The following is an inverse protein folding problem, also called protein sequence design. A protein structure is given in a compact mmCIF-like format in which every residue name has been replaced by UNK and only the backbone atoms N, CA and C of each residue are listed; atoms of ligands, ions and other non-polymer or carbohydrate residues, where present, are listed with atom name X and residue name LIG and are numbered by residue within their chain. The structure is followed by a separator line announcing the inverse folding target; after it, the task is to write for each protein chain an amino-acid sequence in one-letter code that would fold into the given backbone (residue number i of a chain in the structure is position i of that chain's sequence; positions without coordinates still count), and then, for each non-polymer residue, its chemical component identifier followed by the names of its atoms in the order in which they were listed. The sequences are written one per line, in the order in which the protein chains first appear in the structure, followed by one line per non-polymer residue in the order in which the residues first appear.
data_IF_661071872580
#
_entry.id   IF_661071872580
#
_cell.length_a   1.000
_cell.length_b   1.000
_cell.length_c   1.000
_cell.angle_alpha   90.00
_cell.angle_beta   90.00
_cell.angle_gamma   90.00
#
_symmetry.space_group_name_H-M   'P 1'
#
loop_
_entity.id
_entity.type
_entity.pdbx_description
1 polymer ?
#
# COMPACT_ATOMS: atom_id res chain seq x y z
N UNK A 1 10.18 -23.93 -15.15
CA UNK A 1 10.35 -22.83 -14.23
C UNK A 1 10.83 -21.59 -14.84
N UNK A 2 11.59 -21.62 -15.38
CA UNK A 2 12.03 -20.28 -15.96
C UNK A 2 11.28 -19.62 -16.73
N UNK A 3 10.34 -20.96 -17.69
CA UNK A 3 9.36 -20.38 -18.88
C UNK A 3 8.28 -19.93 -18.19
N UNK A 4 7.95 -20.72 -17.27
CA UNK A 4 6.58 -20.31 -16.47
C UNK A 4 6.62 -18.68 -15.88
N UNK A 5 8.23 -18.27 -15.34
CA UNK A 5 8.46 -17.58 -14.89
C UNK A 5 8.80 -16.10 -16.19
N UNK A 6 9.24 -16.32 -17.08
CA UNK A 6 9.16 -15.47 -17.46
C UNK A 6 7.66 -14.98 -18.52
N UNK A 7 6.62 -15.86 -18.27
CA UNK A 7 4.73 -16.06 -19.34
C UNK A 7 3.95 -15.04 -17.94
N UNK A 8 4.41 -15.76 -16.53
CA UNK A 8 3.26 -15.41 -15.47
C UNK A 8 3.54 -14.41 -14.60
N UNK A 9 5.57 -14.64 -14.74
CA UNK A 9 6.05 -13.43 -13.73
C UNK A 9 6.51 -14.13 -12.35
N UNK A 10 6.87 -13.83 -10.86
CA UNK A 10 7.35 -14.12 -10.55
C UNK A 10 6.20 -14.16 -8.99
N UNK A 11 6.39 -14.64 -7.95
CA UNK A 11 5.37 -14.72 -6.84
C UNK A 11 5.68 -13.30 -5.68
N UNK A 12 6.85 -12.60 -6.22
CA UNK A 12 6.87 -10.90 -5.59
C UNK A 12 5.62 -10.04 -5.56
N UNK A 13 5.57 -10.14 -4.44
CA UNK A 13 4.37 -8.78 -4.84
C UNK A 13 5.34 -7.34 -4.34
N UNK A 14 6.01 -6.54 -5.53
CA UNK A 14 6.36 -5.75 -5.36
C UNK A 14 6.12 -4.90 -4.45
N UNK A 15 6.97 -3.94 -3.29
CA UNK A 15 6.93 -2.95 -2.74
C UNK A 15 6.63 -1.92 -3.49
N UNK A 16 5.74 -0.94 -2.63
CA UNK A 16 6.03 0.96 -2.84
C UNK A 16 7.44 1.23 -3.33
N UNK A 17 7.17 1.72 -4.29
CA UNK A 17 8.96 2.56 -4.67
C UNK A 17 9.58 3.60 -3.67
N UNK A 18 11.02 3.28 -3.21
CA UNK A 18 11.58 3.62 -2.03
C UNK A 18 10.83 5.41 -2.34
N UNK A 19 10.49 6.02 -1.39
CA UNK A 19 10.63 7.36 -1.23
C UNK A 19 11.77 8.11 -1.00
N UNK A 20 12.29 9.14 -2.29
CA UNK A 20 12.92 10.16 -2.69
C UNK A 20 12.84 11.04 -1.77
N UNK A 21 14.01 11.46 -1.25
CA UNK A 21 13.82 12.90 -0.42
C UNK A 21 13.60 13.99 -1.13
N UNK A 22 13.31 14.37 -2.41
CA UNK A 22 12.72 15.33 -3.32
C UNK A 22 11.34 14.94 -3.50
N UNK A 23 10.47 13.98 -3.34
CA UNK A 23 9.25 13.79 -3.61
C UNK A 23 8.55 13.93 -1.74
N UNK A 24 9.45 13.52 -1.17
CA UNK A 24 9.23 13.78 0.42
C UNK A 24 9.29 15.32 0.77
N UNK A 25 10.47 16.20 -0.15
CA UNK A 25 10.68 17.88 0.32
C UNK A 25 9.26 18.26 -0.31
N UNK A 26 9.33 18.19 -1.79
CA UNK A 26 8.04 18.44 -2.23
C UNK A 26 6.37 18.29 -1.60
N UNK A 27 6.50 17.15 -0.89
CA UNK A 27 5.36 17.24 -1.07
C UNK A 27 5.08 17.94 1.01
N UNK A 28 5.67 18.16 1.58
CA UNK A 28 5.76 18.92 2.61
C UNK A 28 5.13 20.49 2.23
N UNK A 29 5.25 20.61 0.68
CA UNK A 29 5.09 21.96 0.15
C UNK A 29 3.25 22.03 -0.09
N UNK A 30 3.04 20.91 -0.27
CA UNK A 30 1.53 20.38 -0.31
C UNK A 30 0.82 20.77 0.44
N UNK A 31 1.33 20.41 1.93
CA UNK A 31 0.67 21.09 3.55
C UNK A 31 -0.17 22.25 2.76
N UNK A 32 -1.39 22.07 3.97
CA UNK A 32 -2.25 23.48 3.92
C UNK A 32 -1.56 24.83 4.85
N UNK A 33 -1.01 23.96 5.81
CA UNK A 33 -0.42 24.73 6.66
C UNK A 33 0.84 24.87 6.10
N UNK A 34 1.38 24.83 5.17
CA UNK A 34 2.68 25.39 4.83
C UNK A 34 2.49 26.06 3.83
N UNK A 35 1.31 26.43 2.94
CA UNK A 35 0.84 26.53 2.20
C UNK A 35 0.37 28.26 2.82
N UNK A 36 0.00 28.42 3.83
CA UNK A 36 -0.74 29.54 4.72
C UNK A 36 0.70 30.14 4.39
N UNK A 37 1.46 29.85 5.85
CA UNK A 37 2.83 30.41 6.04
C UNK A 37 3.83 30.91 4.57
N UNK A 38 3.56 30.33 3.84
CA UNK A 38 4.15 31.14 2.41
C UNK A 38 3.30 32.01 1.86
N UNK A 39 1.81 32.46 1.82
CA UNK A 39 1.27 32.62 1.88
C UNK A 39 1.18 34.27 2.26
N UNK A 40 1.33 33.87 3.74
CA UNK A 40 1.98 35.16 5.03
C UNK A 40 3.11 35.65 4.61
N UNK A 41 4.16 34.75 4.04
CA UNK A 41 5.74 35.27 4.26
C UNK A 41 5.37 36.16 2.60
N UNK A 42 4.92 35.44 1.44
CA UNK A 42 4.86 36.50 0.61
C UNK A 42 3.97 38.10 0.37
N UNK A 43 2.96 38.11 1.23
CA UNK A 43 1.72 39.44 1.45
C UNK A 43 2.86 40.36 2.40
N UNK A 44 3.62 39.76 3.56
CA UNK A 44 4.94 40.31 4.22
C UNK A 44 5.84 41.14 3.40
N UNK A 45 6.22 40.00 2.18
CA UNK A 45 7.34 40.77 0.81
C UNK A 45 6.68 42.13 -0.02
N UNK A 46 5.41 41.63 -0.19
CA UNK A 46 4.94 43.15 -0.79
C UNK A 46 4.27 44.75 0.36
N UNK A 47 4.51 44.07 1.30
CA UNK A 47 4.29 45.00 2.73
C UNK A 47 5.78 45.97 3.02
N UNK A 48 6.57 45.11 2.17
CA UNK A 48 7.86 45.28 2.82
C UNK A 48 8.35 46.30 1.82
N UNK A 49 7.86 46.04 0.50
CA UNK A 49 7.86 47.36 -1.00
C UNK A 49 7.20 48.54 -0.29
N UNK A 50 6.28 48.82 0.29
CA UNK A 50 5.31 50.01 0.39
C UNK A 50 6.24 50.29 2.20
N UNK A 51 6.90 49.58 2.46
CA UNK A 51 7.34 50.58 4.04
C UNK A 51 7.19 50.03 5.24
N UNK A 52 5.67 48.84 4.79
CA UNK A 52 4.92 48.59 6.31
C UNK A 52 5.42 47.94 6.90
N UNK A 53 6.47 46.54 6.32
CA UNK A 53 7.18 45.27 7.49
C UNK A 53 8.89 45.92 6.94
N UNK A 54 9.19 44.84 8.05
CA UNK A 54 10.74 44.25 7.55
C UNK A 54 11.14 43.07 7.03
N UNK A 55 12.40 43.10 6.12
CA UNK A 55 12.57 42.31 5.77
C UNK A 55 12.65 40.77 5.78
N UNK A 56 13.58 41.05 7.47
CA UNK A 56 14.01 39.88 8.30
C UNK A 56 12.55 39.01 8.42
N UNK A 57 11.43 39.43 9.06
CA UNK A 57 10.52 38.81 9.19
C UNK A 57 9.56 37.88 8.07
N UNK A 58 9.83 37.72 6.77
CA UNK A 58 9.51 37.20 5.57
C UNK A 58 9.99 36.61 5.22
N UNK A 59 11.68 36.98 5.48
CA UNK A 59 12.83 35.87 5.43
C UNK A 59 13.29 34.85 6.55
N UNK A 60 12.94 35.00 7.66
CA UNK A 60 13.21 33.91 9.00
C UNK A 60 12.04 33.18 8.72
N UNK A 61 10.44 33.90 7.84
CA UNK A 61 9.46 32.64 7.61
C UNK A 61 9.74 31.30 6.82
N UNK A 62 10.61 31.87 5.73
CA UNK A 62 11.03 31.39 4.34
C UNK A 62 12.06 29.79 5.30
N UNK A 63 12.88 30.90 5.85
CA UNK A 63 13.94 29.84 6.46
C UNK A 63 13.49 28.69 6.90
N UNK A 64 12.62 29.03 7.98
CA UNK A 64 11.93 28.15 8.76
C UNK A 64 11.37 26.83 8.39
N UNK A 65 10.55 27.47 7.51
CA UNK A 65 10.09 26.53 6.42
C UNK A 65 10.58 25.38 5.61
N UNK A 66 11.77 25.99 5.20
CA UNK A 66 12.81 25.44 4.70
C UNK A 66 13.42 24.18 5.42
N UNK A 67 13.86 24.71 6.78
CA UNK A 67 14.16 23.94 7.83
C UNK A 67 13.25 22.87 8.18
N UNK A 68 12.11 23.17 8.19
CA UNK A 68 10.91 22.54 8.46
C UNK A 68 11.06 20.95 7.14
N UNK A 69 10.78 21.29 5.88
CA UNK A 69 10.58 21.01 4.83
C UNK A 69 12.06 19.72 5.24
N UNK A 70 13.44 20.67 5.04
CA UNK A 70 14.30 19.21 4.94
C UNK A 70 14.31 18.41 6.06
N UNK A 71 13.97 18.98 7.76
CA UNK A 71 13.81 17.79 8.80
C UNK A 71 12.71 16.74 7.97
N UNK A 72 11.68 17.12 7.90
CA UNK A 72 10.55 16.28 7.45
C UNK A 72 11.03 15.63 6.42
N UNK A 73 11.58 16.01 5.12
CA UNK A 73 12.01 14.67 4.21
C UNK A 73 13.29 14.08 4.57
N UNK A 74 14.15 14.08 5.31
CA UNK A 74 15.29 13.28 5.90
C UNK A 74 14.57 12.54 6.76
N UNK A 75 13.89 12.39 7.46
CA UNK A 75 12.71 11.92 8.78
C UNK A 75 12.30 10.93 7.88
N UNK A 76 11.26 11.22 6.93
CA UNK A 76 10.69 10.44 6.20
C UNK A 76 11.50 9.60 5.09
N UNK A 77 12.36 10.01 4.77
CA UNK A 77 13.24 8.89 4.32
C UNK A 77 13.73 7.73 4.97
N UNK A 78 14.37 8.75 6.19
CA UNK A 78 15.32 7.31 7.48
C UNK A 78 14.01 6.67 7.83
N UNK A 79 12.67 6.82 7.99
CA UNK A 79 12.02 5.80 8.49
C UNK A 79 11.31 5.17 7.26
N UNK A 80 11.45 5.35 5.79
CA UNK A 80 10.86 4.03 4.95
C UNK A 80 12.24 3.52 4.56
N UNK A 81 13.51 3.72 5.21
CA UNK A 81 14.58 3.10 4.86
C UNK A 81 14.73 1.71 5.93
N UNK A 82 14.31 2.53 7.15
CA UNK A 82 14.48 1.53 8.72
C UNK A 82 13.35 0.44 8.30
N UNK A 83 12.42 0.93 7.83
CA UNK A 83 11.24 -0.06 7.54
C UNK A 83 11.33 -1.33 6.62
N UNK A 84 12.05 -0.76 5.23
CA UNK A 84 12.45 -1.82 4.05
C UNK A 84 13.84 -2.77 5.05
N UNK A 85 14.75 -1.94 6.20
CA UNK A 85 15.67 -3.25 6.83
C UNK A 85 14.76 -3.75 7.38
N UNK A 86 14.17 -3.53 7.86
CA UNK A 86 13.23 -4.47 9.21
C UNK A 86 12.51 -5.33 8.26
N UNK A 87 12.24 -5.58 6.96
CA UNK A 87 11.43 -5.93 6.26
C UNK A 87 11.96 -7.36 5.69
N UNK A 88 13.77 -6.78 4.96
CA UNK A 88 14.41 -7.57 4.41
C UNK A 88 15.51 -8.12 5.22
N UNK A 89 15.11 -8.11 6.90
CA UNK A 89 15.48 -9.02 7.67
C UNK A 89 14.59 -10.17 8.26
N UNK A 90 13.67 -9.45 7.93
CA UNK A 90 12.49 -10.71 8.37
C UNK A 90 12.64 -12.19 7.48
N UNK A 91 12.56 -13.12 8.16
CA UNK A 91 12.84 -14.65 7.31
C UNK A 91 11.70 -14.96 6.50
N UNK A 92 11.94 -15.01 5.40
CA UNK A 92 11.68 -15.54 4.05
C UNK A 92 10.42 -16.44 4.18
N UNK A 93 9.36 -16.31 4.06
CA UNK A 93 8.44 -17.86 4.24
C UNK A 93 9.04 -18.69 3.17
N UNK A 94 8.85 -20.20 3.44
CA UNK A 94 9.46 -21.19 2.89
C UNK A 94 8.62 -22.48 2.47
N UNK A 95 8.36 -22.74 1.15
CA UNK A 95 7.32 -23.73 1.13
C UNK A 95 7.64 -24.57 0.38
N UNK A 96 6.74 -25.97 0.57
CA UNK A 96 7.71 -27.41 -0.25
C UNK A 96 7.01 -27.26 -1.35
N UNK A 97 7.69 -27.66 -2.52
CA UNK A 97 7.16 -28.13 -3.96
C UNK A 97 7.82 -28.92 -4.45
N UNK A 98 6.86 -30.16 -5.23
CA UNK A 98 7.16 -30.80 -5.95
C UNK A 98 7.15 -30.74 -7.01
N UNK A 99 8.63 -30.71 -7.41
CA UNK A 99 9.41 -30.67 -8.87
C UNK A 99 10.34 -31.41 -9.22
N UNK A 100 10.13 -31.65 -10.84
CA UNK A 100 10.68 -32.98 -11.23
C UNK A 100 10.66 -34.24 -10.17
N UNK A 101 9.97 -34.72 -9.85
CA UNK A 101 9.55 -35.80 -8.70
C UNK A 101 10.57 -35.85 -7.18
N UNK A 102 10.77 -34.61 -7.28
CA UNK A 102 11.36 -34.56 -5.83
C UNK A 102 10.84 -33.18 -4.86
N UNK A 103 10.63 -33.71 -3.48
CA UNK A 103 10.13 -32.29 -2.81
C UNK A 103 11.39 -31.49 -2.55
N UNK A 104 11.61 -30.38 -2.86
CA UNK A 104 12.42 -29.41 -2.59
C UNK A 104 11.63 -28.12 -1.59
N UNK A 105 12.50 -27.35 -0.60
CA UNK A 105 11.94 -26.25 -0.09
C UNK A 105 12.48 -25.33 -0.89
N UNK A 106 11.42 -24.28 -1.05
CA UNK A 106 12.12 -23.10 -1.50
C UNK A 106 11.07 -21.58 -0.95
N UNK A 107 11.73 -20.05 -1.10
CA UNK A 107 11.40 -19.07 -1.15
C UNK A 107 10.00 -18.82 -1.92
N UNK A 108 8.44 -18.52 -0.94
CA UNK A 108 7.29 -18.27 -1.65
C UNK A 108 7.38 -17.54 -2.46
N UNK A 109 8.39 -16.33 -2.83
CA UNK A 109 8.65 -15.82 -3.77
C UNK A 109 9.27 -16.28 -5.29
N UNK A 110 9.76 -17.54 -5.21
CA UNK A 110 10.42 -18.49 -6.12
C UNK A 110 8.93 -19.09 -6.53
N UNK A 111 7.85 -19.50 -5.96
CA UNK A 111 6.88 -20.28 -6.98
C UNK A 111 6.56 -19.30 -7.92
N UNK A 112 5.96 -20.18 -8.83
CA UNK A 112 5.50 -20.20 -10.20
C UNK A 112 4.33 -20.92 -10.35
N UNK A 113 3.89 -20.63 -11.73
CA UNK A 113 2.57 -20.80 -12.13
C UNK A 113 2.52 -22.06 -12.40
N UNK A 114 2.17 -23.49 -11.73
CA UNK A 114 2.07 -24.84 -12.49
C UNK A 114 2.88 -25.39 -11.37
N UNK A 115 3.04 -24.92 -10.57
CA UNK A 115 4.12 -25.47 -9.55
C UNK A 115 3.00 -26.36 -8.37
N UNK A 116 3.14 -27.79 -8.15
CA UNK A 116 2.43 -28.47 -6.93
C UNK A 116 3.17 -28.18 -5.51
N UNK A 117 2.43 -27.40 -4.97
CA UNK A 117 2.74 -27.20 -3.14
C UNK A 117 2.27 -27.65 -2.17
N UNK A 118 3.10 -28.64 -1.36
CA UNK A 118 2.61 -29.85 -0.65
C UNK A 118 2.66 -28.79 0.54
N UNK A 119 1.24 -28.41 1.12
CA UNK A 119 0.70 -27.81 2.00
C UNK A 119 0.48 -28.47 3.35
N UNK A 120 0.49 -28.61 4.81
CA UNK A 120 -0.01 -29.24 6.15
C UNK A 120 -0.27 -28.66 6.60
N UNK A 121 -1.13 -28.66 8.27
CA UNK A 121 -1.35 -27.43 8.99
C UNK A 121 -0.49 -26.85 9.51
N UNK A 122 -0.85 -25.58 9.60
CA UNK A 122 0.15 -24.43 10.10
C UNK A 122 0.53 -24.08 8.90
N UNK A 123 0.78 -24.13 8.06
CA UNK A 123 1.54 -23.69 6.48
C UNK A 123 0.41 -22.09 6.25
N UNK A 124 0.79 -21.08 5.56
CA UNK A 124 0.44 -20.39 4.96
C UNK A 124 0.46 -20.75 3.16
N UNK A 125 -0.93 -20.66 2.75
CA UNK A 125 -0.72 -20.82 1.54
C UNK A 125 -0.33 -19.89 0.47
N UNK A 126 0.64 -20.28 0.12
CA UNK A 126 2.15 -19.36 -0.63
C UNK A 126 0.99 -18.88 -2.17
N UNK A 127 0.64 -19.22 -3.21
CA UNK A 127 -0.03 -18.56 -4.13
C UNK A 127 -1.33 -19.14 -4.41
N UNK A 128 -2.28 -18.16 -5.28
CA UNK A 128 -3.62 -18.84 -5.55
C UNK A 128 -3.42 -20.11 -6.71
N UNK A 129 -4.64 -20.90 -6.40
CA UNK A 129 -4.50 -22.15 -7.13
C UNK A 129 -5.79 -23.01 -6.19
N UNK A 130 -5.42 -24.32 -6.84
CA UNK A 130 -6.62 -24.93 -6.61
C UNK A 130 -6.14 -26.58 -5.78
N UNK A 131 -6.82 -27.48 -5.03
CA UNK A 131 -7.05 -27.92 -4.11
C UNK A 131 -6.93 -29.32 -5.24
N UNK A 132 -5.85 -30.19 -5.33
CA UNK A 132 -5.95 -31.15 -6.58
C UNK A 132 -5.75 -32.79 -5.49
N UNK A 133 -5.63 -32.68 -4.47
CA UNK A 133 -5.16 -34.06 -3.72
C UNK A 133 -5.44 -33.40 -2.23
N UNK A 134 -5.88 -34.36 -1.65
CA UNK A 134 -6.15 -34.16 0.30
C UNK A 134 -7.42 -33.25 0.39
N UNK A 135 -7.34 -32.75 1.59
CA UNK A 135 -8.97 -32.28 2.20
C UNK A 135 -7.88 -31.52 3.23
N UNK A 136 -8.45 -30.00 3.52
CA UNK A 136 -7.64 -29.11 4.42
C UNK A 136 -9.10 -28.68 4.96
N UNK A 137 -8.84 -28.00 6.77
CA UNK A 137 -9.70 -26.37 6.64
C UNK A 137 -8.95 -25.32 6.89
N UNK A 138 -9.70 -24.54 6.07
CA UNK A 138 -8.57 -22.86 5.67
C UNK A 138 -9.67 -21.81 6.45
N UNK A 139 -8.21 -21.04 6.61
CA UNK A 139 -8.86 -19.81 7.66
C UNK A 139 -8.27 -18.94 6.78
N UNK A 140 -9.89 -18.17 6.09
CA UNK A 140 -9.47 -16.80 5.21
C UNK A 140 -9.62 -15.60 5.85
N UNK A 141 -9.48 -15.21 7.40
CA UNK A 141 -9.79 -14.45 7.70
C UNK A 141 -8.55 -12.97 7.74
N UNK A 142 -7.66 -13.75 7.28
CA UNK A 142 -6.55 -12.42 6.45
C UNK A 142 -6.89 -11.66 5.03
N UNK A 143 -7.90 -12.26 4.56
CA UNK A 143 -8.50 -11.90 3.08
C UNK A 143 -9.67 -11.36 3.51
N UNK A 144 -10.40 -11.63 4.19
CA UNK A 144 -11.65 -11.42 4.08
C UNK A 144 -12.14 -10.48 5.21
N UNK A 145 -11.77 -10.92 6.29
CA UNK A 145 -12.06 -10.33 7.40
C UNK A 145 -12.64 -11.16 8.91
N UNK A 146 -13.39 -12.19 8.23
CA UNK A 146 -14.48 -13.18 8.84
C UNK A 146 -13.70 -14.48 8.86
N UNK A 147 -13.90 -14.91 10.55
CA UNK A 147 -12.88 -15.81 11.09
C UNK A 147 -13.53 -17.31 10.67
N UNK A 148 -14.14 -17.81 9.90
CA UNK A 148 -14.88 -18.73 9.51
C UNK A 148 -14.14 -19.95 8.70
N UNK A 149 -13.87 -20.82 9.39
CA UNK A 149 -12.91 -22.20 8.56
C UNK A 149 -13.81 -22.33 7.63
N UNK A 150 -13.11 -22.69 6.69
CA UNK A 150 -13.38 -22.70 5.24
C UNK A 150 -13.01 -24.65 4.79
N UNK A 151 -14.14 -25.38 5.13
CA UNK A 151 -13.54 -26.63 4.06
C UNK A 151 -13.51 -26.49 3.05
N UNK A 152 -11.95 -27.32 2.33
CA UNK A 152 -11.75 -26.93 1.01
C UNK A 152 -11.40 -29.26 0.78
N UNK A 153 -11.54 -28.89 -0.62
CA UNK A 153 -11.64 -30.88 -0.66
C UNK A 153 -10.99 -30.62 -2.60
N UNK A 154 -10.36 -31.56 -2.75
CA UNK A 154 -9.73 -31.81 -3.78
C UNK A 154 -10.54 -31.68 -4.88
N UNK A 155 -10.53 -30.82 -5.76
CA UNK A 155 -11.30 -30.40 -7.43
C UNK A 155 -10.91 -31.33 -8.39
N UNK A 156 -11.78 -31.38 -9.05
CA UNK A 156 -11.72 -32.35 -10.21
C UNK A 156 -10.55 -31.59 -11.60
N UNK A 157 -10.13 -32.72 -12.28
CA UNK A 157 -9.04 -32.23 -13.41
C UNK A 157 -9.78 -31.02 -14.11
N UNK A 158 -11.07 -30.62 -14.32
CA UNK A 158 -11.40 -29.72 -14.99
C UNK A 158 -12.24 -28.34 -14.81
N UNK A 159 -11.53 -28.29 -13.42
CA UNK A 159 -12.09 -27.07 -12.39
C UNK A 159 -11.15 -25.93 -12.43
N UNK A 160 -11.49 -25.07 -12.81
CA UNK A 160 -11.09 -23.41 -13.11
C UNK A 160 -11.22 -22.61 -12.11
N UNK A 161 -10.25 -22.01 -11.89
CA UNK A 161 -9.87 -20.76 -11.07
C UNK A 161 -10.50 -19.81 -11.64
N UNK A 162 -12.14 -19.11 -10.87
CA UNK A 162 -12.28 -17.88 -10.65
C UNK A 162 -11.80 -17.20 -11.22
N UNK A 163 -11.44 -15.86 -12.46
CA UNK A 163 -11.13 -14.49 -12.03
C UNK A 163 -11.58 -13.18 -11.72
N UNK A 164 -13.04 -13.22 -11.53
CA UNK A 164 -13.34 -12.51 -10.43
C UNK A 164 -13.65 -12.75 -9.16
N UNK A 165 -13.48 -12.21 -8.28
CA UNK A 165 -12.95 -13.19 -6.65
C UNK A 165 -14.41 -12.48 -6.16
N UNK A 166 -15.53 -12.63 -5.69
CA UNK A 166 -16.32 -12.49 -4.71
C UNK A 166 -16.48 -12.70 -4.19
N UNK A 167 -17.15 -12.61 -2.67
CA UNK A 167 -17.19 -12.62 -1.37
C UNK A 167 -17.66 -14.89 -1.33
N UNK A 168 -18.28 -14.61 -1.85
CA UNK A 168 -19.05 -16.37 -1.89
C UNK A 168 -17.74 -17.22 -2.75
N UNK A 169 -16.69 -17.04 -3.23
CA UNK A 169 -15.32 -17.48 -3.94
C UNK A 169 -14.27 -17.84 -2.88
N UNK A 170 -14.38 -16.98 -1.75
CA UNK A 170 -13.64 -17.77 -0.57
C UNK A 170 -14.20 -19.05 0.00
N UNK A 171 -15.52 -18.97 -0.03
CA UNK A 171 -16.37 -20.08 0.22
C UNK A 171 -16.70 -21.59 -0.43
N UNK A 172 -15.69 -21.11 -1.81
CA UNK A 172 -15.58 -22.40 -2.22
C UNK A 172 -15.00 -23.67 -2.33
N UNK A 173 -15.24 -24.90 -2.22
CA UNK A 173 -14.70 -25.85 -1.72
C UNK A 173 -13.57 -26.28 -2.39
N UNK A 174 -12.78 -25.40 -3.36
CA UNK A 174 -11.98 -25.76 -4.47
C UNK A 174 -10.35 -25.18 -4.37
N UNK A 175 -11.03 -23.58 -4.59
CA UNK A 175 -10.01 -22.46 -4.84
C UNK A 175 -9.24 -22.55 -2.80
N UNK A 176 -7.90 -21.79 -3.41
CA UNK A 176 -6.99 -21.75 -2.36
C UNK A 176 -6.28 -20.61 -3.14
N UNK A 177 -6.17 -19.33 -1.55
CA UNK A 177 -5.77 -18.22 -1.69
C UNK A 177 -4.87 -17.52 -0.92
N UNK A 178 -3.61 -17.06 -1.27
CA UNK A 178 -2.16 -16.49 -0.93
C UNK A 178 -2.66 -15.85 0.26
N UNK A 179 -1.74 -16.22 1.37
CA UNK A 179 -2.13 -15.69 2.63
C UNK A 179 -2.99 -16.19 3.81
N UNK A 180 -3.85 -17.27 3.33
CA UNK A 180 -4.97 -17.76 4.37
C UNK A 180 -4.31 -18.91 4.97
N UNK A 181 -4.45 -19.36 6.34
CA UNK A 181 -3.86 -20.43 6.92
C UNK A 181 -4.10 -21.77 6.94
N UNK A 182 -3.68 -22.44 6.81
CA UNK A 182 -4.41 -24.20 7.16
C UNK A 182 -4.21 -24.16 8.51
N UNK A 183 -5.61 -24.46 8.99
CA UNK A 183 -5.80 -24.71 10.51
C UNK A 183 -5.53 -26.16 10.44
N UNK A 184 -6.27 -27.23 9.17
CA UNK A 184 -6.07 -28.72 10.05
C UNK A 184 -6.23 -29.48 8.66
N UNK A 185 -5.73 -30.17 8.59
CA UNK A 185 -5.41 -31.52 7.35
C UNK A 185 -4.15 -31.17 6.50
N UNK A 186 -4.26 -31.93 5.18
CA UNK A 186 -3.01 -31.92 4.61
C UNK A 186 -3.27 -32.20 2.87
N UNK A 187 -2.80 -31.63 1.96
CA UNK A 187 -3.28 -31.59 0.30
C UNK A 187 -2.26 -30.88 -0.72
N UNK A 188 -2.31 -31.22 -1.36
CA UNK A 188 -1.69 -30.39 -2.53
C UNK A 188 -2.12 -29.07 -3.42
N UNK A 189 -1.69 -27.90 -3.00
CA UNK A 189 -1.88 -27.03 -4.17
C UNK A 189 -1.37 -27.04 -5.42
N UNK A 190 -2.51 -26.73 -6.48
CA UNK A 190 -2.07 -26.56 -8.05
C UNK A 190 -2.24 -25.13 -8.30
N UNK A 191 -0.70 -24.43 -8.30
CA UNK A 191 -0.61 -23.08 -8.35
C UNK A 191 -0.85 -22.44 -10.03
N UNK A 192 -2.12 -21.54 -9.71
CA UNK A 192 -3.08 -21.01 -10.72
C UNK A 192 -2.57 -19.48 -11.27
N UNK A 193 -2.41 -18.64 -9.93
CA UNK A 193 -1.89 -17.09 -9.72
C UNK A 193 -0.67 -17.00 -9.11
N UNK A 194 0.20 -16.08 -9.35
CA UNK A 194 0.87 -15.51 -8.47
C UNK A 194 1.27 -13.83 -8.64
N UNK A 195 2.26 -14.03 -7.19
CA UNK A 195 2.63 -12.13 -7.46
C UNK A 195 1.40 -11.46 -7.25
N UNK A 196 1.24 -10.36 -7.94
CA UNK A 196 0.42 -9.09 -8.44
C UNK A 196 -1.12 -9.56 -9.31
N UNK A 197 -0.98 -11.17 -9.80
CA UNK A 197 -2.31 -11.59 -10.23
C UNK A 197 -3.39 -12.18 -9.07
N UNK A 198 -2.75 -12.90 -7.59
CA UNK A 198 -3.00 -13.15 -6.93
C UNK A 198 -4.11 -12.30 -5.97
N UNK A 199 -5.03 -12.47 -5.22
CA UNK A 199 -6.20 -12.20 -4.58
C UNK A 199 -5.49 -11.03 -3.95
N UNK A 200 -4.12 -11.55 -2.96
CA UNK A 200 -3.12 -10.69 -2.00
C UNK A 200 -2.74 -9.38 -2.91
N UNK A 201 -2.19 -9.69 -4.04
CA UNK A 201 -1.81 -9.47 -4.90
C UNK A 201 -2.25 -7.94 -5.01
N UNK A 202 -3.60 -8.11 -5.90
CA UNK A 202 -4.89 -7.41 -6.10
C UNK A 202 -4.82 -6.32 -5.09
N UNK A 203 -5.06 -7.00 -3.79
CA UNK A 203 -5.32 -6.01 -2.64
C UNK A 203 -4.30 -5.22 -2.18
N UNK A 204 -2.97 -5.63 -2.43
CA UNK A 204 -1.83 -4.93 -2.21
C UNK A 204 -1.73 -3.53 -3.02
N UNK A 205 -2.08 -3.69 -4.46
CA UNK A 205 -2.04 -2.87 -5.47
C UNK A 205 -3.41 -1.72 -5.35
N UNK A 206 -4.26 -2.04 -5.34
CA UNK A 206 -5.26 -1.43 -4.74
C UNK A 206 -5.04 -0.72 -3.67
N UNK A 207 -3.95 -1.49 -2.26
CA UNK A 207 -3.83 0.24 -1.07
C UNK A 207 -2.56 0.81 -1.54
N UNK A 208 -1.95 0.43 -2.49
CA UNK A 208 -0.95 1.29 -3.01
C UNK A 208 -1.62 2.71 -4.00
N UNK A 209 -2.85 2.71 -4.42
CA UNK A 209 -3.65 3.55 -5.22
C UNK A 209 -3.67 4.79 -4.31
N UNK A 210 -3.54 6.05 -4.31
CA UNK A 210 -4.07 7.07 -3.58
C UNK A 210 -5.09 7.28 -2.77
N UNK A 211 -5.51 6.88 -1.53
CA UNK A 211 -6.78 6.54 -0.92
C UNK A 211 -7.86 7.83 -0.94
N UNK A 212 -8.86 7.77 -2.07
CA UNK A 212 -9.22 9.03 -2.30
C UNK A 212 -9.91 9.21 -0.15
N UNK A 213 -9.37 11.04 -0.35
CA UNK A 213 -9.76 12.16 0.66
C UNK A 213 -10.77 11.22 1.43
N UNK A 214 -11.30 11.25 2.65
CA UNK A 214 -12.33 11.06 3.25
C UNK A 214 -13.19 12.06 3.47
N UNK A 215 -14.15 11.53 3.60
CA UNK A 215 -15.42 12.77 3.73
C UNK A 215 -15.60 13.77 4.62
N UNK A 216 -14.92 13.20 5.36
CA UNK A 216 -14.61 14.26 6.75
C UNK A 216 -13.50 15.03 6.40
N UNK A 217 -11.99 14.88 5.65
CA UNK A 217 -11.23 15.60 4.72
C UNK A 217 -11.66 16.45 4.28
N UNK A 218 -12.37 16.20 3.06
CA UNK A 218 -12.78 16.79 2.11
C UNK A 218 -13.87 17.87 2.35
N UNK A 219 -14.77 17.51 3.72
CA UNK A 219 -15.66 18.66 4.55
C UNK A 219 -14.68 19.51 5.42
N UNK A 220 -13.68 19.48 5.66
CA UNK A 220 -12.69 20.43 6.38
C UNK A 220 -12.18 21.14 5.64
N UNK A 221 -11.52 20.80 4.61
CA UNK A 221 -10.82 21.14 3.49
C UNK A 221 -11.68 22.23 3.43
N UNK A 222 -13.07 22.12 2.39
CA UNK A 222 -13.90 22.72 1.84
C UNK A 222 -14.37 24.30 2.69
N UNK A 223 -14.62 23.75 4.25
CA UNK A 223 -14.32 24.72 5.49
C UNK A 223 -13.60 25.71 5.35
N UNK A 224 -12.04 24.80 5.56
CA UNK A 224 -11.22 25.87 5.22
C UNK A 224 -11.16 26.79 4.73
N UNK A 225 -11.13 26.69 3.22
CA UNK A 225 -11.09 27.65 2.20
C UNK A 225 -12.47 28.15 2.22
N UNK A 226 -13.55 27.95 2.71
CA UNK A 226 -14.74 29.04 2.69
C UNK A 226 -13.73 30.51 4.05
N UNK A 227 -13.41 29.69 5.07
CA UNK A 227 -13.14 30.46 5.86
C UNK A 227 -11.73 31.49 5.24
N UNK A 228 -10.76 31.30 4.59
CA UNK A 228 -10.13 31.70 3.90
C UNK A 228 -10.56 32.70 3.32
N UNK A 229 -11.23 32.59 1.90
CA UNK A 229 -12.33 33.00 1.17
C UNK A 229 -12.71 34.42 2.31
N UNK A 230 -13.27 34.40 3.16
CA UNK A 230 -13.88 35.30 4.06
C UNK A 230 -12.72 36.25 4.55
N UNK A 231 -11.47 35.43 5.27
CA UNK A 231 -10.31 36.10 5.44
C UNK A 231 -9.81 36.91 4.59
N UNK A 232 -9.45 36.85 3.29
CA UNK A 232 -9.00 37.53 2.05
C UNK A 232 -9.95 38.54 1.85
N UNK A 233 -11.25 38.58 1.67
CA UNK A 233 -12.35 39.67 1.62
C UNK A 233 -12.35 40.43 2.22
N UNK A 234 -11.99 39.90 4.01
CA UNK A 234 -12.16 41.34 4.68
C UNK A 234 -10.65 42.13 5.09
N UNK A 235 -9.76 41.30 4.77
CA UNK A 235 -7.84 41.80 4.29
C UNK A 235 -8.09 42.72 3.02
N UNK A 236 -9.11 42.72 2.39
CA UNK A 236 -9.38 43.84 0.98
C UNK A 236 -10.09 44.86 1.65
N UNK A 237 -10.81 44.51 2.03
CA UNK A 237 -11.73 45.51 2.65
C UNK A 237 -10.65 46.59 3.56
N UNK A 238 -10.12 45.76 4.40
CA UNK A 238 -9.26 46.56 5.65
C UNK A 238 -8.37 47.58 4.90
N UNK A 239 -7.71 46.31 3.98
CA UNK A 239 -6.49 47.57 2.73
C UNK A 239 -7.43 48.70 2.15
N UNK A 240 -8.44 48.92 1.51
CA UNK A 240 -9.45 49.58 1.10
C UNK A 240 -8.98 50.96 2.05
N UNK A 241 -10.21 50.77 2.76
CA UNK A 241 -10.73 51.46 3.60
C UNK A 241 -9.11 52.46 4.52
N UNK A 242 -7.89 51.21 4.62
CA UNK A 242 -6.62 52.01 4.99
C UNK A 242 -6.27 52.82 4.25
N UNK A 243 -6.43 53.00 2.97
CA UNK A 243 -6.02 53.51 1.64
C UNK A 243 -6.79 54.90 1.27
N UNK A 244 -7.92 54.97 1.69
CA UNK A 244 -8.67 55.95 1.58
C UNK A 244 -8.65 57.07 2.36
#
# INVERSE_FOLDING_TARGET
VEESRSKFGSNEIPDSEPTTFWEEFKETFSDPMIKILLAIAALMIVMFFFGYAEIYEPLGTIVAVLIVATVSAKTGVASDTKYRELKDNTEKDKCKVHRNGVITVIDVDDVVVGDKVLLQSGDKIPADGVLIDGALRVDNSALNGEAEECKKTAASEDFQLEDDITGDTFVDAHSLFRGAVIFDGEGILDVRKVGLKTMMGKMAEEMQEDEPDSPLKVKLAKLAKQISTFGYIGAVLIAVLYLV
#
